data_IF_120975892118
#
_entry.id   IF_120975892118
#
_cell.length_a   1.000
_cell.length_b   1.000
_cell.length_c   1.000
_cell.angle_alpha   90.00
_cell.angle_beta   90.00
_cell.angle_gamma   90.00
#
_symmetry.space_group_name_H-M   'P 1'
#
loop_
_entity.id
_entity.type
_entity.pdbx_description
1 polymer ?
#
# COMPACT_ATOMS: atom_id res chain seq x y z
N UNK A 1 19.92 27.34 -8.14
CA UNK A 1 19.53 28.47 -9.01
C UNK A 1 21.27 28.69 -9.45
N UNK A 2 21.87 29.45 -8.44
CA UNK A 2 23.04 30.03 -8.07
C UNK A 2 24.66 28.85 -8.83
N UNK A 3 24.67 27.72 -8.31
CA UNK A 3 25.52 26.81 -8.92
C UNK A 3 25.18 26.39 -10.46
N UNK A 4 24.14 26.68 -10.76
CA UNK A 4 23.71 26.04 -12.36
C UNK A 4 24.24 27.36 -13.00
N UNK A 5 23.67 28.63 -12.61
CA UNK A 5 24.38 30.03 -12.89
C UNK A 5 25.66 30.30 -13.20
N UNK A 6 26.91 29.67 -12.33
CA UNK A 6 28.01 29.46 -12.03
C UNK A 6 28.76 28.63 -12.85
N UNK A 7 27.90 27.50 -13.23
CA UNK A 7 28.58 26.11 -14.03
C UNK A 7 28.43 26.80 -15.46
N UNK A 8 27.10 27.16 -15.96
CA UNK A 8 27.05 27.83 -17.32
C UNK A 8 27.77 29.51 -17.31
N UNK A 9 27.98 30.11 -16.52
CA UNK A 9 29.06 31.40 -16.70
C UNK A 9 30.37 30.77 -16.68
N UNK A 10 31.01 29.82 -16.48
CA UNK A 10 32.40 29.48 -16.10
C UNK A 10 32.40 28.41 -17.50
N UNK A 11 31.65 27.27 -18.25
CA UNK A 11 31.41 26.91 -19.05
C UNK A 11 30.60 26.44 -20.35
N UNK A 12 30.00 27.79 -20.10
CA UNK A 12 29.14 28.25 -21.28
C UNK A 12 27.80 28.54 -21.22
N UNK A 13 26.70 28.88 -21.56
CA UNK A 13 25.25 29.17 -21.78
C UNK A 13 24.83 27.65 -21.88
N UNK A 14 23.50 27.31 -21.16
CA UNK A 14 22.76 26.00 -21.39
C UNK A 14 23.66 24.62 -20.78
N UNK A 15 25.57 24.84 -20.99
CA UNK A 15 26.23 23.40 -20.39
C UNK A 15 25.29 22.65 -19.43
N UNK A 16 24.61 22.99 -18.53
CA UNK A 16 23.88 22.28 -17.60
C UNK A 16 22.66 22.88 -17.24
N UNK A 17 21.32 22.19 -17.14
CA UNK A 17 19.95 22.65 -16.46
C UNK A 17 19.89 22.58 -15.28
N UNK A 18 18.93 22.98 -14.51
CA UNK A 18 18.66 23.32 -12.96
C UNK A 18 18.35 21.24 -12.93
N UNK A 19 17.74 20.83 -13.85
CA UNK A 19 17.31 19.94 -14.09
C UNK A 19 18.41 18.63 -13.74
N UNK A 20 19.38 18.72 -14.22
CA UNK A 20 20.48 18.16 -14.90
C UNK A 20 21.11 18.24 -13.24
N UNK A 21 21.42 19.58 -13.19
CA UNK A 21 22.12 19.72 -11.66
C UNK A 21 21.78 19.38 -10.65
N UNK A 22 20.07 19.33 -10.14
CA UNK A 22 19.66 18.50 -9.26
C UNK A 22 19.93 16.83 -9.26
N UNK A 23 19.67 16.27 -10.49
CA UNK A 23 20.02 15.07 -10.26
C UNK A 23 21.16 14.72 -10.51
N UNK A 24 22.13 15.83 -10.62
CA UNK A 24 23.79 15.06 -10.83
C UNK A 24 24.10 15.47 -8.68
N UNK A 25 23.69 16.18 -8.21
CA UNK A 25 24.12 16.41 -6.71
C UNK A 25 22.96 15.00 -6.10
N UNK A 26 21.74 14.70 -6.68
CA UNK A 26 21.06 13.47 -5.80
C UNK A 26 22.01 12.18 -6.12
N UNK A 27 22.68 12.28 -7.17
CA UNK A 27 23.57 11.21 -7.85
C UNK A 27 25.09 10.65 -6.81
N UNK A 28 25.56 12.02 -6.59
CA UNK A 28 26.44 12.18 -5.74
C UNK A 28 26.70 12.57 -4.42
N UNK A 29 25.47 12.29 -3.86
CA UNK A 29 25.37 12.55 -2.38
C UNK A 29 25.95 14.00 -2.35
N UNK A 30 25.83 15.11 -2.89
CA UNK A 30 26.55 16.69 -2.60
C UNK A 30 24.57 17.00 -1.94
N UNK A 31 24.85 17.06 -0.79
CA UNK A 31 23.80 18.05 0.05
C UNK A 31 24.02 19.62 0.26
N UNK A 32 23.06 20.57 0.34
CA UNK A 32 23.33 21.84 0.61
C UNK A 32 23.79 22.80 1.87
N UNK A 33 24.25 21.52 2.71
CA UNK A 33 24.30 22.29 3.54
C UNK A 33 23.65 23.18 4.78
N UNK A 34 22.45 22.73 4.11
CA UNK A 34 21.21 24.01 4.79
C UNK A 34 20.53 22.45 5.49
N UNK A 35 20.30 22.46 6.29
CA UNK A 35 19.30 21.37 7.31
C UNK A 35 17.59 21.77 7.28
N UNK A 36 17.04 21.85 6.47
CA UNK A 36 15.66 22.35 6.45
C UNK A 36 14.80 21.79 7.43
N UNK A 37 15.46 20.64 8.76
CA UNK A 37 14.59 20.54 9.70
C UNK A 37 14.28 21.10 10.56
N UNK A 38 12.88 21.37 11.29
CA UNK A 38 12.78 21.69 12.33
C UNK A 38 13.51 21.17 13.27
N UNK A 39 14.48 22.37 14.43
CA UNK A 39 15.15 21.74 15.42
C UNK A 39 14.46 21.37 16.65
N UNK A 40 15.13 20.47 17.47
CA UNK A 40 14.38 19.99 18.40
C UNK A 40 14.05 21.20 19.70
N UNK A 41 12.34 20.94 19.74
CA UNK A 41 11.95 22.35 20.68
C UNK A 41 11.09 23.46 19.99
N UNK A 42 11.38 23.02 18.40
CA UNK A 42 11.17 24.57 17.77
C UNK A 42 9.65 24.62 17.89
N UNK A 43 9.52 25.90 18.21
CA UNK A 43 7.14 26.02 18.16
C UNK A 43 7.39 27.23 17.46
N UNK A 44 6.15 26.62 16.44
CA UNK A 44 5.71 27.21 15.26
C UNK A 44 5.27 28.50 15.75
N UNK A 45 5.41 29.85 15.15
CA UNK A 45 4.96 30.90 15.08
C UNK A 45 3.73 31.04 15.51
N UNK A 46 2.62 30.50 15.13
CA UNK A 46 1.36 30.31 15.29
C UNK A 46 0.88 29.31 16.35
N UNK A 47 1.46 28.55 17.40
CA UNK A 47 1.37 27.36 18.32
C UNK A 47 0.77 28.48 19.28
N UNK A 48 -0.79 28.10 19.44
CA UNK A 48 -1.49 28.39 21.00
C UNK A 48 -2.28 29.81 20.50
N UNK A 49 -2.03 30.25 19.30
CA UNK A 49 -2.58 31.05 18.69
C UNK A 49 -3.93 30.95 17.87
N UNK A 50 -5.12 31.48 17.97
CA UNK A 50 -6.68 31.35 17.38
C UNK A 50 -6.28 31.99 16.55
N UNK A 51 -7.03 31.47 15.30
CA UNK A 51 -7.35 32.23 14.17
C UNK A 51 -7.81 33.52 14.37
N UNK A 52 -7.55 34.12 13.18
CA UNK A 52 -7.95 35.85 13.59
C UNK A 52 -9.59 35.62 12.68
N UNK A 53 -10.12 36.76 13.59
CA UNK A 53 -11.81 36.57 13.01
C UNK A 53 -11.60 36.55 11.48
N UNK A 54 -10.91 37.30 10.62
CA UNK A 54 -10.85 37.56 8.97
C UNK A 54 -10.70 36.20 8.44
N UNK A 55 -9.37 35.45 8.94
CA UNK A 55 -9.07 34.08 8.42
C UNK A 55 -10.69 33.12 9.03
N UNK A 56 -11.10 33.14 10.05
CA UNK A 56 -12.06 32.74 10.38
C UNK A 56 -13.42 33.01 9.89
N UNK A 57 -13.82 33.81 9.37
CA UNK A 57 -14.61 34.00 8.23
C UNK A 57 -14.77 33.51 6.56
N UNK A 58 -13.41 33.83 6.37
CA UNK A 58 -12.83 32.60 5.36
C UNK A 58 -13.22 31.62 4.67
N UNK A 59 -13.03 31.13 6.36
CA UNK A 59 -12.76 29.39 5.76
C UNK A 59 -13.99 29.19 6.39
N UNK A 60 -14.83 29.50 7.56
CA UNK A 60 -15.97 29.22 8.09
C UNK A 60 -16.75 28.53 7.10
N UNK A 61 -17.62 28.66 5.91
CA UNK A 61 -17.87 27.85 4.93
C UNK A 61 -17.47 26.48 4.64
N UNK A 62 -16.13 26.42 4.46
CA UNK A 62 -15.16 25.28 4.24
C UNK A 62 -15.30 24.27 4.96
N UNK A 63 -15.12 25.12 6.19
CA UNK A 63 -14.71 24.28 7.51
C UNK A 63 -15.30 23.09 8.14
N UNK A 64 -14.98 21.55 8.24
CA UNK A 64 -16.18 20.76 9.17
C UNK A 64 -16.37 21.45 10.09
N UNK A 65 -17.89 20.97 9.98
CA UNK A 65 -18.33 21.39 11.45
C UNK A 65 -18.48 20.05 12.36
N UNK A 66 -19.16 20.23 13.61
CA UNK A 66 -19.04 19.07 14.35
C UNK A 66 -20.38 18.28 13.94
N UNK A 67 -20.15 17.12 14.15
CA UNK A 67 -21.19 16.15 13.27
C UNK A 67 -21.24 15.69 11.93
N UNK A 68 -20.62 16.93 11.05
CA UNK A 68 -20.84 16.44 9.50
C UNK A 68 -20.00 15.47 9.26
N UNK A 69 -21.03 14.21 8.34
CA UNK A 69 -20.42 13.43 7.87
C UNK A 69 -19.73 13.60 6.59
N UNK A 70 -18.44 12.71 6.49
CA UNK A 70 -17.97 13.55 5.31
C UNK A 70 -18.50 12.42 3.94
N UNK A 71 -18.24 13.23 2.93
CA UNK A 71 -18.96 12.51 1.49
C UNK A 71 -18.45 11.32 1.36
N UNK A 72 -17.33 10.89 1.75
CA UNK A 72 -16.25 9.76 1.33
C UNK A 72 -17.21 8.41 2.68
N UNK A 73 -17.52 8.94 3.26
CA UNK A 73 -18.31 8.25 4.25
C UNK A 73 -19.07 6.72 4.22
N UNK A 74 -18.19 5.85 4.20
CA UNK A 74 -18.73 4.03 4.38
C UNK A 74 -20.03 3.64 5.25
N UNK A 75 -21.04 3.03 5.37
CA UNK A 75 -21.92 2.68 6.71
C UNK A 75 -21.14 1.49 7.00
N UNK A 76 -21.50 1.05 8.14
CA UNK A 76 -21.70 -0.52 8.31
C UNK A 76 -22.43 -1.42 7.68
N UNK A 77 -21.93 -2.20 7.19
CA UNK A 77 -22.64 -2.92 6.44
C UNK A 77 -22.18 -3.06 4.94
N UNK A 78 -21.68 -1.45 4.43
CA UNK A 78 -21.12 -1.38 3.23
C UNK A 78 -19.58 -1.85 2.66
N UNK A 79 -19.63 -2.05 1.29
CA UNK A 79 -18.53 -2.62 0.76
C UNK A 79 -17.66 -1.72 -0.19
N UNK A 80 -16.85 -2.14 0.22
CA UNK A 80 -15.34 -0.70 -0.38
C UNK A 80 -13.83 -1.63 -1.02
N UNK A 81 -13.34 -0.89 -1.75
CA UNK A 81 -11.69 -1.35 -2.04
C UNK A 81 -11.22 -0.96 -1.43
N UNK A 82 -9.89 -2.00 -0.71
CA UNK A 82 -8.79 -1.58 -0.80
C UNK A 82 -7.78 -1.04 -1.73
N UNK A 83 -6.44 0.17 -1.26
CA UNK A 83 -5.82 0.22 -2.58
C UNK A 83 -5.05 -0.63 -3.46
N UNK A 84 -5.30 -1.94 -2.78
CA UNK A 84 -4.67 -3.17 -3.30
C UNK A 84 -5.73 -3.79 -4.37
N UNK A 85 -7.02 -3.26 -4.59
CA UNK A 85 -8.24 -3.79 -4.95
C UNK A 85 -8.91 -4.97 -4.70
N UNK A 86 -8.64 -5.40 -2.77
CA UNK A 86 -9.77 -6.19 -2.68
C UNK A 86 -10.81 -5.67 -1.88
N UNK A 87 -11.62 -6.47 -2.01
CA UNK A 87 -12.99 -6.27 -1.13
C UNK A 87 -13.44 -6.63 0.09
N UNK A 88 -13.50 -5.31 0.69
CA UNK A 88 -13.58 -5.31 2.10
C UNK A 88 -15.34 -4.84 2.55
N UNK A 89 -15.46 -5.40 3.73
CA UNK A 89 -16.58 -4.98 4.09
C UNK A 89 -16.42 -4.30 5.75
N UNK A 90 -17.53 -2.67 5.94
CA UNK A 90 -17.20 -2.27 6.89
C UNK A 90 -18.07 -3.31 7.74
N UNK A 91 -17.29 -3.34 9.04
CA UNK A 91 -18.25 -4.33 10.32
C UNK A 91 -18.54 -2.94 11.25
N UNK A 92 -17.66 -2.16 11.48
CA UNK A 92 -18.26 -1.21 13.37
C UNK A 92 -17.16 0.38 12.22
N UNK A 93 -17.98 1.01 13.31
CA UNK A 93 -18.21 2.79 13.29
C UNK A 93 -16.61 2.92 13.80
N UNK A 94 -16.55 2.61 14.81
CA UNK A 94 -14.86 2.69 16.15
C UNK A 94 -14.35 1.73 15.73
N UNK A 95 -13.11 2.05 15.80
CA UNK A 95 -11.72 1.66 16.27
C UNK A 95 -10.64 1.61 15.33
N UNK A 96 -9.58 0.69 15.01
CA UNK A 96 -8.46 1.34 13.66
C UNK A 96 -9.25 0.84 12.79
N UNK A 97 -8.68 0.78 11.22
CA UNK A 97 -9.17 0.22 10.24
C UNK A 97 -9.36 -0.67 10.34
N UNK A 98 -8.35 -1.86 10.77
CA UNK A 98 -7.89 -3.25 10.86
C UNK A 98 -9.48 -3.84 11.39
N UNK A 99 -10.19 -3.16 12.62
CA UNK A 99 -10.56 -3.46 13.24
C UNK A 99 -12.85 -2.88 12.72
N UNK A 100 -12.28 -1.92 11.86
CA UNK A 100 -13.76 -1.10 11.32
C UNK A 100 -13.84 -2.52 9.84
N UNK A 101 -12.98 -2.76 9.50
CA UNK A 101 -12.97 -3.94 7.88
C UNK A 101 -12.36 -4.60 7.99
N UNK A 102 -13.54 -5.71 7.40
CA UNK A 102 -13.05 -7.50 7.07
C UNK A 102 -12.87 -7.36 5.72
N UNK A 103 -11.85 -8.81 5.37
CA UNK A 103 -12.02 -9.10 3.77
C UNK A 103 -12.68 -10.05 3.95
N UNK A 104 -13.88 -9.27 2.56
CA UNK A 104 -14.76 -10.18 2.24
C UNK A 104 -14.41 -12.16 1.94
N UNK A 105 -13.54 -12.02 1.10
CA UNK A 105 -12.83 -13.36 0.70
C UNK A 105 -12.10 -14.45 1.99
N UNK A 106 -11.61 -13.56 3.18
CA UNK A 106 -11.51 -14.29 4.53
C UNK A 106 -12.87 -14.63 5.16
N UNK A 107 -13.75 -14.15 5.14
CA UNK A 107 -14.87 -13.53 5.84
C UNK A 107 -15.89 -15.18 5.23
N UNK A 108 -16.09 -15.44 4.08
CA UNK A 108 -16.32 -16.16 2.76
C UNK A 108 -15.68 -17.10 3.27
N UNK A 109 -14.66 -17.29 3.45
CA UNK A 109 -13.53 -19.00 3.51
C UNK A 109 -13.78 -19.38 5.25
N UNK A 110 -13.72 -18.47 5.77
CA UNK A 110 -13.90 -18.99 7.12
C UNK A 110 -15.33 -19.41 7.48
N UNK A 111 -16.29 -18.78 7.22
CA UNK A 111 -17.93 -19.08 7.28
C UNK A 111 -18.27 -20.99 6.77
N UNK A 112 -17.29 -21.23 5.66
CA UNK A 112 -17.53 -22.23 5.31
C UNK A 112 -16.37 -23.15 5.53
N UNK A 113 -15.03 -22.89 5.52
CA UNK A 113 -14.14 -24.14 6.10
C UNK A 113 -13.84 -23.54 7.93
N UNK A 114 -14.45 -22.87 8.41
CA UNK A 114 -13.61 -22.61 9.24
C UNK A 114 -12.37 -21.69 9.67
N UNK A 115 -11.62 -21.27 11.01
CA UNK A 115 -10.60 -20.43 10.81
C UNK A 115 -9.45 -20.47 9.67
N UNK A 116 -8.98 -19.88 9.57
CA UNK A 116 -8.17 -19.58 8.65
C UNK A 116 -6.59 -20.22 9.46
N UNK A 117 -5.65 -21.07 9.10
CA UNK A 117 -4.76 -21.97 10.21
C UNK A 117 -3.46 -20.68 10.20
N UNK A 118 -2.42 -20.47 10.87
CA UNK A 118 -1.48 -19.83 11.33
C UNK A 118 -0.75 -19.65 10.57
N UNK A 119 0.04 -18.90 9.59
CA UNK A 119 0.81 -19.16 8.70
C UNK A 119 0.35 -19.25 7.02
N UNK A 120 -0.54 -19.88 7.15
CA UNK A 120 -1.94 -19.94 5.78
C UNK A 120 -2.50 -18.48 5.22
N UNK A 121 -2.89 -18.57 4.11
CA UNK A 121 -3.64 -17.28 3.38
C UNK A 121 -4.37 -17.74 2.54
N UNK A 122 -5.59 -17.02 2.41
CA UNK A 122 -6.58 -17.33 1.35
C UNK A 122 -6.50 -16.58 0.18
N UNK A 123 -6.61 -17.06 -1.08
CA UNK A 123 -6.29 -16.58 -1.82
C UNK A 123 -6.66 -16.99 -3.32
N UNK A 124 -7.47 -15.96 -4.92
CA UNK A 124 -8.09 -16.26 -5.91
C UNK A 124 -7.63 -17.02 -6.72
N UNK A 125 -8.26 -18.16 -7.56
CA UNK A 125 -7.81 -19.07 -8.53
C UNK A 125 -8.12 -18.21 -9.37
N UNK A 126 -8.93 -17.53 -10.16
CA UNK A 126 -9.15 -16.87 -11.42
C UNK A 126 -8.22 -15.39 -11.11
N UNK A 127 -7.47 -15.04 -10.06
CA UNK A 127 -6.78 -13.77 -9.72
C UNK A 127 -8.09 -12.60 -9.63
N UNK A 128 -8.96 -12.56 -9.94
CA UNK A 128 -10.42 -11.52 -9.13
C UNK A 128 -10.24 -11.42 -8.03
N UNK A 129 -9.70 -10.49 -7.44
CA UNK A 129 -10.66 -9.94 -6.00
C UNK A 129 -11.77 -9.76 -5.31
N UNK A 130 -12.83 -9.32 -6.64
CA UNK A 130 -13.95 -9.17 -6.25
C UNK A 130 -14.61 -10.74 -6.71
N UNK A 131 -14.16 -11.59 -6.95
CA UNK A 131 -15.34 -12.74 -7.52
C UNK A 131 -14.32 -13.85 -5.82
N UNK A 132 -15.40 -13.40 -4.69
CA UNK A 132 -15.49 -13.85 -3.54
C UNK A 132 -15.97 -15.26 -2.86
N UNK A 133 -16.73 -15.98 -4.74
CA UNK A 133 -16.88 -17.50 -4.11
C UNK A 133 -16.44 -18.09 -3.73
N UNK A 134 -16.51 -19.02 -2.69
CA UNK A 134 -16.21 -20.00 -1.90
C UNK A 134 -15.41 -20.94 -2.73
N UNK A 135 -15.84 -21.25 -4.36
CA UNK A 135 -15.48 -22.10 -5.15
C UNK A 135 -14.12 -21.56 -6.00
N UNK A 136 -14.01 -20.10 -5.93
CA UNK A 136 -12.94 -18.97 -6.74
C UNK A 136 -11.36 -19.21 -5.75
N UNK A 137 -11.88 -19.69 -4.43
CA UNK A 137 -11.09 -19.52 -3.07
C UNK A 137 -9.97 -20.45 -2.73
N UNK A 138 -9.00 -20.56 -2.69
CA UNK A 138 -8.45 -21.53 -2.10
C UNK A 138 -6.79 -21.11 -0.77
N UNK A 139 -6.64 -22.02 -0.20
CA UNK A 139 -5.42 -22.06 1.28
C UNK A 139 -5.00 -22.15 0.69
N UNK A 140 -3.38 -21.08 1.03
CA UNK A 140 -2.14 -21.26 0.56
C UNK A 140 -0.81 -20.84 1.58
N UNK A 141 0.04 -20.75 1.49
CA UNK A 141 1.06 -20.36 2.25
C UNK A 141 2.18 -19.21 1.83
N UNK A 142 3.27 -18.54 2.51
CA UNK A 142 3.76 -17.22 1.84
C UNK A 142 4.66 -17.97 0.88
N UNK A 143 5.40 -19.09 0.92
CA UNK A 143 6.45 -19.79 0.41
C UNK A 143 5.87 -20.23 -0.93
N UNK A 144 4.64 -20.71 -1.24
CA UNK A 144 4.04 -20.93 -2.31
C UNK A 144 3.54 -19.97 -2.92
N UNK A 145 2.82 -19.47 -2.18
CA UNK A 145 2.06 -17.97 -2.91
C UNK A 145 3.49 -17.37 -3.67
N UNK A 146 4.72 -16.67 -3.05
CA UNK A 146 6.19 -16.72 -3.53
C UNK A 146 6.26 -16.88 -5.05
N UNK A 147 6.31 -18.68 -4.66
CA UNK A 147 7.02 -19.51 -5.93
C UNK A 147 5.83 -19.30 -7.23
N UNK A 148 4.23 -18.80 -6.81
CA UNK A 148 3.33 -18.81 -7.87
C UNK A 148 4.13 -17.68 -8.18
N UNK A 149 4.28 -16.71 -7.77
CA UNK A 149 4.16 -15.27 -8.25
C UNK A 149 5.66 -15.20 -8.93
N UNK A 150 6.60 -15.64 -8.50
CA UNK A 150 8.02 -15.92 -9.54
C UNK A 150 7.79 -16.51 -10.59
N UNK A 151 7.05 -17.83 -10.70
CA UNK A 151 7.13 -18.74 -11.87
C UNK A 151 5.54 -17.99 -12.89
N UNK A 152 5.39 -16.79 -12.44
CA UNK A 152 3.66 -16.91 -13.03
C UNK A 152 2.98 -17.71 -13.09
N UNK A 153 2.48 -18.47 -12.32
CA UNK A 153 1.86 -19.88 -12.18
C UNK A 153 0.37 -19.32 -11.81
N UNK A 154 0.01 -17.87 -11.93
CA UNK A 154 -1.57 -17.61 -11.67
C UNK A 154 -1.92 -17.17 -13.26
N UNK A 155 -3.16 -17.93 -13.66
CA UNK A 155 -4.08 -17.88 -15.11
C UNK A 155 -5.24 -17.44 -14.59
N UNK A 156 -6.08 -16.62 -15.82
CA UNK A 156 -7.32 -16.66 -15.31
C UNK A 156 -8.66 -17.51 -15.60
N UNK A 157 -7.59 -18.80 -15.80
CA UNK A 157 -8.52 -19.83 -15.78
C UNK A 157 -8.17 -20.74 -14.18
N UNK A 158 -9.68 -20.75 -13.49
CA UNK A 158 -9.25 -21.52 -11.76
C UNK A 158 -8.32 -22.43 -11.90
N UNK A 159 -8.68 -23.73 -13.00
CA UNK A 159 -7.68 -24.96 -13.05
C UNK A 159 -6.63 -24.52 -13.52
N UNK A 160 -6.20 -24.18 -13.93
CA UNK A 160 -4.41 -23.71 -14.68
C UNK A 160 -4.14 -23.42 -13.05
N UNK A 161 -4.70 -21.97 -12.54
CA UNK A 161 -4.39 -22.06 -11.44
C UNK A 161 -4.15 -22.70 -10.03
N UNK A 162 -4.70 -23.60 -10.01
CA UNK A 162 -4.45 -24.89 -9.32
C UNK A 162 -3.49 -25.51 -9.18
N UNK A 163 -3.44 -26.13 -10.99
CA UNK A 163 -2.68 -26.39 -10.89
C UNK A 163 -1.17 -25.93 -10.76
N UNK A 164 -0.67 -24.73 -11.15
CA UNK A 164 0.24 -23.97 -10.84
C UNK A 164 0.54 -24.03 -9.50
N UNK A 165 -0.44 -24.30 -8.35
CA UNK A 165 -0.35 -24.15 -6.94
C UNK A 165 0.56 -25.73 -6.62
N UNK A 166 0.14 -26.33 -7.62
CA UNK A 166 0.47 -27.72 -7.11
C UNK A 166 2.36 -27.73 -7.85
N UNK A 167 2.49 -27.16 -9.03
CA UNK A 167 3.52 -27.12 -9.45
C UNK A 167 4.66 -26.45 -8.33
N UNK A 168 3.94 -25.08 -7.77
CA UNK A 168 4.89 -23.92 -6.96
C UNK A 168 5.52 -25.17 -5.73
N UNK A 169 4.44 -26.38 -5.08
CA UNK A 169 4.70 -26.81 -4.03
C UNK A 169 5.81 -27.95 -4.05
N UNK A 170 5.86 -28.36 -5.26
CA UNK A 170 6.51 -29.20 -5.68
C UNK A 170 8.05 -28.65 -5.87
N UNK A 171 8.21 -27.94 -7.07
CA UNK A 171 9.37 -27.04 -7.10
C UNK A 171 10.26 -26.53 -5.49
N UNK A 172 9.09 -26.19 -4.61
CA UNK A 172 9.86 -26.05 -3.28
C UNK A 172 10.04 -27.25 -2.60
N UNK A 173 9.58 -28.24 -2.80
CA UNK A 173 10.06 -29.48 -2.41
C UNK A 173 11.32 -30.24 -2.65
N UNK A 174 11.16 -29.80 -4.24
CA UNK A 174 12.14 -30.50 -5.03
C UNK A 174 14.11 -29.70 -3.89
N UNK A 175 13.53 -28.01 -3.92
CA UNK A 175 14.81 -27.37 -3.72
C UNK A 175 15.18 -27.46 -2.15
N UNK A 176 14.24 -27.91 -1.43
CA UNK A 176 14.53 -27.75 0.01
C UNK A 176 14.88 -29.38 0.01
N UNK A 177 15.14 -30.39 -0.95
CA UNK A 177 15.68 -32.16 -0.72
C UNK A 177 16.89 -31.52 -1.34
N UNK A 178 17.18 -30.52 -2.61
CA UNK A 178 18.97 -30.25 -2.81
C UNK A 178 19.12 -29.98 -1.99
N UNK A 179 18.88 -28.58 -1.19
CA UNK A 179 19.31 -27.98 0.30
C UNK A 179 19.97 -29.11 1.48
N UNK A 180 19.22 -30.44 1.02
CA UNK A 180 19.57 -30.90 2.55
C UNK A 180 18.68 -30.89 3.72
N UNK A 181 17.85 -29.73 3.28
CA UNK A 181 16.91 -29.88 4.45
C UNK A 181 15.42 -30.85 4.34
N UNK A 182 16.52 -31.56 5.19
CA UNK A 182 15.12 -32.99 5.86
C UNK A 182 14.10 -32.59 6.70
N UNK A 183 12.91 -32.71 6.49
CA UNK A 183 11.64 -32.58 7.75
C UNK A 183 12.17 -33.48 8.79
#
# INVERSE_FOLDING_TARGET
KELTEAVNEKYGPGTITAKKMRAYKKNHNIVSGIDCKFQPGHTPANKGKPMSPEQYEKCKETMFKKGQIPPNHINVGEYTHTTDGYLIRKIRETGTQRERFEFVHRAVWEEHNGPIPDGKMVSFLDGNKDNCNIENLFLTDNATNLEMNRQKLRFKNPELTAVGEKVARLNIAIRNKEAGLHE
#
